data_IF_243885845725
#
_entry.id   IF_243885845725
#
_cell.length_a   1.000
_cell.length_b   1.000
_cell.length_c   1.000
_cell.angle_alpha   90.00
_cell.angle_beta   90.00
_cell.angle_gamma   90.00
#
_symmetry.space_group_name_H-M   'P 1'
#
loop_
_entity.id
_entity.type
_entity.pdbx_description
1 polymer ?
#
# COMPACT_ATOMS: atom_id res chain seq x y z
N UNK A 1 8.81 -1.63 15.80
CA UNK A 1 7.88 0.16 15.65
C UNK A 1 9.12 1.20 16.06
N UNK A 2 8.92 2.59 15.07
CA UNK A 2 9.76 2.87 15.04
C UNK A 2 8.54 4.70 14.85
N UNK A 3 9.18 5.72 16.10
CA UNK A 3 7.98 6.79 16.35
C UNK A 3 8.84 7.91 16.13
N UNK A 4 8.61 9.34 15.99
CA UNK A 4 8.94 10.22 15.98
C UNK A 4 7.43 11.24 16.52
N UNK A 5 7.77 12.74 16.58
CA UNK A 5 6.88 13.30 16.82
C UNK A 5 5.42 13.67 16.27
N UNK A 6 5.47 13.69 14.79
CA UNK A 6 4.52 14.04 14.05
C UNK A 6 4.41 12.23 13.34
N UNK A 7 4.95 11.30 12.90
CA UNK A 7 4.85 9.68 12.33
C UNK A 7 5.35 8.73 13.47
N UNK A 8 4.19 7.56 13.11
CA UNK A 8 4.78 6.21 13.46
C UNK A 8 4.81 4.97 12.63
N UNK A 9 6.19 4.19 12.03
CA UNK A 9 6.08 3.27 11.33
C UNK A 9 6.02 2.20 12.04
N UNK A 10 4.81 1.50 12.23
CA UNK A 10 4.21 0.41 12.60
C UNK A 10 4.19 -0.72 11.56
N UNK A 11 4.06 -2.06 11.88
CA UNK A 11 3.84 -2.86 10.43
C UNK A 11 2.34 -2.60 10.29
N UNK A 12 2.31 -3.11 9.03
CA UNK A 12 0.99 -3.31 8.54
C UNK A 12 0.13 -4.01 9.14
N UNK A 13 -1.89 -3.57 9.23
CA UNK A 13 -2.66 -3.83 9.83
C UNK A 13 -3.37 -3.99 9.09
N UNK A 14 -4.56 -5.11 8.95
CA UNK A 14 -5.74 -5.51 8.18
C UNK A 14 -6.33 -4.53 7.74
N UNK A 15 -6.58 -3.25 8.62
CA UNK A 15 -7.73 -2.01 8.32
C UNK A 15 -6.95 -1.11 7.31
N UNK A 16 -5.44 -1.32 7.76
CA UNK A 16 -5.00 -0.52 6.25
C UNK A 16 -5.11 -0.78 4.95
N UNK A 17 -5.36 -1.79 4.48
CA UNK A 17 -5.24 -2.47 3.03
C UNK A 17 -6.44 -1.67 2.61
N UNK A 18 -7.33 -1.07 2.80
CA UNK A 18 -8.25 -0.68 1.83
C UNK A 18 -7.65 0.78 1.26
N UNK A 19 -7.22 1.22 2.18
CA UNK A 19 -6.55 2.69 2.09
C UNK A 19 -5.32 2.17 1.07
N UNK A 20 -4.56 1.15 1.18
CA UNK A 20 -3.22 0.69 0.43
C UNK A 20 -3.83 0.51 -0.89
N UNK A 21 -4.71 -0.31 -0.91
CA UNK A 21 -5.62 -0.54 -2.05
C UNK A 21 -6.30 0.58 -3.17
N UNK A 22 -6.69 1.49 -2.32
CA UNK A 22 -7.48 2.65 -3.29
C UNK A 22 -6.30 3.75 -3.39
N UNK A 23 -5.12 3.67 -2.86
CA UNK A 23 -3.84 4.22 -3.30
C UNK A 23 -3.05 3.84 -4.77
N UNK A 24 -2.91 2.42 -4.07
CA UNK A 24 -2.70 1.87 -5.79
C UNK A 24 -3.86 1.81 -6.94
N UNK A 25 -5.14 2.05 -7.02
CA UNK A 25 -6.00 2.41 -7.99
C UNK A 25 -5.52 3.27 -8.47
N UNK A 26 -4.69 4.70 -7.65
CA UNK A 26 -4.83 6.16 -8.07
C UNK A 26 -4.17 6.34 -9.33
N UNK A 27 -4.14 6.60 -10.29
CA UNK A 27 -3.46 6.53 -11.55
C UNK A 27 -2.24 8.30 -11.31
N UNK A 28 -2.90 8.95 -10.58
CA UNK A 28 -1.44 10.17 -10.01
C UNK A 28 -0.63 9.48 -8.79
N UNK A 29 -0.86 8.84 -8.27
CA UNK A 29 -0.37 7.84 -7.17
C UNK A 29 0.48 6.79 -7.90
N UNK A 30 0.47 5.93 -9.22
CA UNK A 30 0.63 5.09 -9.73
C UNK A 30 1.69 5.55 -11.10
N UNK A 31 1.84 7.15 -11.35
CA UNK A 31 2.28 8.10 -12.49
C UNK A 31 3.76 7.06 -12.62
N UNK A 32 4.37 7.11 -11.50
CA UNK A 32 5.68 6.48 -12.06
C UNK A 32 5.96 5.14 -12.07
N UNK A 33 5.22 4.32 -11.74
CA UNK A 33 5.54 2.66 -11.53
C UNK A 33 5.21 2.34 -13.45
N UNK A 34 5.71 1.40 -13.50
CA UNK A 34 5.44 0.60 -14.86
C UNK A 34 4.14 0.73 -15.11
N UNK A 35 3.26 0.31 -14.46
CA UNK A 35 1.56 0.42 -14.78
C UNK A 35 0.85 0.64 -13.32
N UNK A 36 -0.17 1.14 -13.68
CA UNK A 36 -1.23 1.12 -12.57
C UNK A 36 -1.79 0.06 -12.66
N UNK A 37 -1.64 -0.07 -11.33
CA UNK A 37 -2.13 -1.58 -10.61
C UNK A 37 -3.33 -1.74 -11.01
N UNK A 38 -4.21 -3.21 -11.46
CA UNK A 38 -5.00 -3.88 -11.05
C UNK A 38 -5.79 -4.06 -9.37
N UNK A 39 -7.20 -4.22 -9.54
CA UNK A 39 -7.34 -4.85 -8.36
C UNK A 39 -6.79 -6.23 -7.64
N UNK A 40 -6.43 -6.95 -8.44
CA UNK A 40 -6.19 -8.23 -8.23
C UNK A 40 -4.47 -8.15 -8.39
N UNK A 41 -4.11 -6.96 -8.53
CA UNK A 41 -2.34 -7.02 -8.80
C UNK A 41 -2.01 -6.67 -7.00
N UNK A 42 -2.56 -5.67 -6.88
CA UNK A 42 -2.80 -5.08 -5.73
C UNK A 42 -3.01 -6.03 -4.41
N UNK A 43 -3.90 -7.00 -4.67
CA UNK A 43 -3.95 -7.92 -3.63
C UNK A 43 -3.20 -9.24 -3.86
N UNK A 44 -2.59 -9.63 -4.87
CA UNK A 44 -0.95 -10.37 -4.97
C UNK A 44 0.04 -9.59 -4.04
N UNK A 45 0.04 -8.16 -4.47
CA UNK A 45 1.37 -7.25 -3.33
C UNK A 45 1.20 -7.38 -1.90
N UNK A 46 -0.35 -7.49 -1.71
CA UNK A 46 -0.42 -8.25 -0.34
C UNK A 46 -0.01 -9.40 0.18
N UNK A 47 0.21 -10.62 -0.42
CA UNK A 47 0.74 -11.81 -0.28
C UNK A 47 2.33 -11.84 -0.66
N UNK A 48 3.09 -10.90 -1.12
CA UNK A 48 4.39 -10.81 -1.60
C UNK A 48 5.24 -10.04 0.03
N UNK A 49 4.96 -9.12 0.53
CA UNK A 49 5.81 -7.89 0.83
C UNK A 49 5.01 -8.15 2.46
N UNK A 50 3.97 -9.16 3.18
CA UNK A 50 3.12 -8.87 4.55
C UNK A 50 2.95 -9.95 5.33
N UNK A 51 3.64 -11.20 4.33
CA UNK A 51 3.46 -12.17 5.39
C UNK A 51 4.75 -12.48 5.87
#
# INVERSE_FOLDING_TARGET
MIETERLILRQWQEADYSSFIKMGLDPDVMKYFHEVLTHNRVLRWRKKFMS
#
